data_IF_519397729203
#
_entry.id   IF_519397729203
#
_cell.length_a   1.000
_cell.length_b   1.000
_cell.length_c   1.000
_cell.angle_alpha   90.00
_cell.angle_beta   90.00
_cell.angle_gamma   90.00
#
_symmetry.space_group_name_H-M   'P 1'
#
loop_
_entity.id
_entity.type
_entity.pdbx_description
1 polymer ?
#
# COMPACT_ATOMS: atom_id res chain seq x y z
N UNK A 1 3.07 -7.81 19.20
CA UNK A 1 2.68 -7.83 17.46
C UNK A 1 2.93 -6.52 17.29
N UNK A 2 3.31 -6.25 16.16
CA UNK A 2 3.58 -4.87 15.36
C UNK A 2 2.22 -4.29 14.25
N UNK A 3 1.86 -3.66 14.22
CA UNK A 3 1.35 -2.97 13.39
C UNK A 3 1.67 -2.27 12.14
N UNK A 4 1.25 -2.52 11.05
CA UNK A 4 1.74 -1.68 9.88
C UNK A 4 0.19 -0.88 9.68
N UNK A 5 0.54 0.41 9.51
CA UNK A 5 -0.61 1.31 9.13
C UNK A 5 -0.08 2.45 8.30
N UNK A 6 -1.55 2.55 7.52
CA UNK A 6 -1.09 3.62 5.92
C UNK A 6 -2.33 3.79 5.47
N UNK A 7 -2.35 5.28 5.06
CA UNK A 7 -3.43 5.50 3.84
C UNK A 7 -2.78 5.53 2.72
N UNK A 8 -3.85 4.98 1.41
CA UNK A 8 -3.75 4.91 -0.03
C UNK A 8 -4.59 6.66 -0.64
N UNK A 9 -3.92 7.16 -1.50
CA UNK A 9 -4.88 7.42 -2.17
C UNK A 9 -3.98 8.14 -3.89
N UNK A 10 -5.28 7.60 -4.73
CA UNK A 10 -4.66 7.78 -5.89
C UNK A 10 -5.24 9.16 -6.70
N UNK A 11 -4.74 10.34 -6.92
CA UNK A 11 -4.91 11.45 -7.84
C UNK A 11 -5.52 11.36 -9.15
N UNK A 12 -6.18 10.31 -9.72
CA UNK A 12 -6.36 10.06 -11.21
C UNK A 12 -7.66 10.05 -10.96
N UNK A 13 -8.32 10.90 -11.60
CA UNK A 13 -9.80 10.92 -11.74
C UNK A 13 -10.82 9.59 -11.84
N UNK A 14 -10.09 9.26 -13.01
CA UNK A 14 -11.08 7.97 -12.88
C UNK A 14 -10.98 6.60 -12.35
N UNK A 15 -9.68 7.06 -11.34
CA UNK A 15 -9.69 5.83 -9.98
C UNK A 15 -10.41 6.21 -8.87
N UNK A 16 -11.08 5.40 -7.81
CA UNK A 16 -11.85 5.17 -6.74
C UNK A 16 -11.43 5.47 -5.67
N UNK A 17 -11.33 6.58 -5.34
CA UNK A 17 -11.39 7.85 -3.89
C UNK A 17 -9.68 6.66 -3.11
N UNK A 18 -9.59 7.11 -2.26
CA UNK A 18 -8.80 6.87 -0.83
C UNK A 18 -8.87 5.61 -0.08
N UNK A 19 -8.25 4.63 0.18
CA UNK A 19 -8.12 3.40 0.95
C UNK A 19 -7.28 3.63 2.47
N UNK A 20 -7.57 2.85 3.59
CA UNK A 20 -6.50 2.71 4.62
C UNK A 20 -6.19 1.53 4.69
N UNK A 21 -5.11 0.96 5.05
CA UNK A 21 -4.49 -0.59 4.77
C UNK A 21 -3.64 -0.76 6.57
N UNK A 22 -4.24 -1.81 6.97
CA UNK A 22 -3.82 -2.02 7.92
C UNK A 22 -3.23 -3.92 7.83
N UNK A 23 -2.60 -3.73 8.44
CA UNK A 23 -1.91 -5.34 9.19
C UNK A 23 -1.07 -5.49 9.96
N UNK A 24 -1.36 -6.35 10.76
CA UNK A 24 -0.79 -6.68 11.98
C UNK A 24 0.43 -8.20 11.67
N UNK A 25 1.41 -8.45 12.25
CA UNK A 25 2.03 -8.94 12.18
C UNK A 25 3.58 -8.71 12.97
N UNK A 26 4.21 -10.09 12.97
CA UNK A 26 5.60 -10.09 14.05
C UNK A 26 6.57 -9.72 13.37
N UNK A 27 6.69 -8.03 13.27
CA UNK A 27 8.00 -7.47 12.52
C UNK A 27 9.55 -8.33 12.94
N UNK A 28 9.70 -9.28 13.16
CA UNK A 28 10.84 -9.80 13.50
C UNK A 28 11.25 -11.02 12.65
N UNK A 29 9.84 -11.30 12.06
CA UNK A 29 9.91 -12.19 10.94
C UNK A 29 9.44 -11.85 9.98
N UNK A 30 9.78 -12.23 8.79
CA UNK A 30 9.49 -12.08 7.18
C UNK A 30 7.75 -11.44 7.17
N UNK A 31 7.67 -10.81 6.48
CA UNK A 31 5.65 -10.02 5.83
C UNK A 31 5.46 -11.63 5.35
N UNK A 32 4.21 -11.50 5.74
CA UNK A 32 3.16 -12.51 5.26
C UNK A 32 3.58 -12.22 2.95
N UNK A 33 3.96 -13.22 2.70
CA UNK A 33 4.03 -13.24 0.61
C UNK A 33 2.54 -13.55 0.17
N UNK A 34 1.71 -12.58 0.85
CA UNK A 34 0.38 -11.84 0.03
C UNK A 34 0.02 -10.89 -0.23
N UNK A 35 -0.90 -10.59 -0.86
CA UNK A 35 -1.63 -9.26 -0.70
C UNK A 35 -2.70 -9.25 -0.06
N UNK A 36 -2.10 -8.36 1.01
CA UNK A 36 -3.39 -7.68 2.11
C UNK A 36 -4.18 -7.00 1.69
N UNK A 37 -5.78 -6.92 1.79
CA UNK A 37 -6.57 -6.44 1.66
C UNK A 37 -6.72 -4.80 2.00
N UNK A 38 -7.30 -3.85 1.56
CA UNK A 38 -7.10 -2.40 2.40
C UNK A 38 -9.14 -2.20 2.17
N UNK A 39 -9.31 -1.18 3.01
CA UNK A 39 -10.71 -1.08 2.97
C UNK A 39 -10.92 0.10 3.06
N UNK A 40 -11.81 0.90 2.24
CA UNK A 40 -13.03 0.44 1.97
C UNK A 40 -12.70 -0.20 0.33
N UNK A 41 -11.89 0.05 -0.09
CA UNK A 41 -11.63 -0.12 -1.93
C UNK A 41 -10.97 -1.46 -2.10
N UNK A 42 -10.75 -1.46 -3.57
CA UNK A 42 -9.67 -2.57 -4.06
C UNK A 42 -8.64 -2.13 -3.97
N UNK A 43 -8.19 -1.51 -3.08
CA UNK A 43 -6.67 -1.45 -2.81
C UNK A 43 -5.93 -2.85 -2.14
N UNK A 44 -5.31 -3.15 -2.51
CA UNK A 44 -4.14 -4.49 -1.87
C UNK A 44 -2.99 -3.67 -1.69
N UNK A 45 -1.97 -4.56 -0.69
CA UNK A 45 -0.27 -3.90 -1.33
C UNK A 45 -0.07 -5.54 -0.34
N UNK A 46 1.76 -5.31 -0.71
CA UNK A 46 2.26 -6.35 -0.18
C UNK A 46 3.61 -5.81 -0.13
N UNK A 47 4.16 -6.38 0.91
CA UNK A 47 5.41 -6.02 1.76
C UNK A 47 6.60 -7.14 0.68
N UNK A 48 6.92 -6.29 -0.55
CA UNK A 48 7.69 -6.87 -1.59
C UNK A 48 9.60 -7.30 -1.35
N UNK A 49 9.69 -6.66 -0.63
CA UNK A 49 11.05 -6.85 -0.07
C UNK A 49 10.91 -6.35 1.33
N UNK A 50 12.14 -7.04 1.99
CA UNK A 50 11.98 -6.61 3.44
C UNK A 50 13.43 -6.98 4.03
N UNK A 51 14.18 -6.25 4.54
CA UNK A 51 15.28 -6.04 5.13
C UNK A 51 14.95 -5.57 6.85
N UNK A 52 14.36 -4.79 6.96
CA UNK A 52 14.34 -4.57 8.41
C UNK A 52 12.66 -3.64 8.27
N UNK A 53 12.24 -3.61 9.79
CA UNK A 53 10.84 -2.47 10.34
C UNK A 53 10.74 -1.37 9.40
N UNK A 54 12.07 -0.56 9.39
CA UNK A 54 12.00 0.56 8.56
C UNK A 54 12.84 0.37 7.06
N UNK A 55 13.04 -0.71 6.63
CA UNK A 55 13.54 -0.89 5.63
C UNK A 55 12.95 -1.74 4.89
N UNK A 56 12.28 -1.55 3.48
CA UNK A 56 11.03 -2.54 2.87
C UNK A 56 10.48 -2.05 2.06
N UNK A 57 10.31 -2.70 0.87
CA UNK A 57 9.56 -1.87 -0.22
C UNK A 57 7.83 -2.48 -0.43
N UNK A 58 7.34 -1.55 -0.59
CA UNK A 58 5.51 -1.78 -0.34
C UNK A 58 5.17 -1.26 -1.90
N UNK A 59 4.59 -2.69 -2.40
CA UNK A 59 3.64 -2.79 -3.14
C UNK A 59 2.00 -2.73 -3.06
N UNK A 60 1.59 -1.56 -4.15
CA UNK A 60 0.14 -1.39 -3.86
C UNK A 60 -0.06 -1.70 -5.28
N UNK A 61 -1.38 -2.65 -5.49
CA UNK A 61 -2.14 -3.19 -6.22
C UNK A 61 -3.42 -2.92 -6.06
N UNK A 62 -3.92 -1.41 -7.32
CA UNK A 62 -5.44 -1.72 -7.33
C UNK A 62 -6.37 -1.86 -8.59
N UNK A 63 -7.35 -2.68 -8.46
CA UNK A 63 -8.00 -3.17 -9.70
C UNK A 63 -9.39 -2.42 -9.45
N UNK A 64 -10.35 -1.69 -10.71
CA UNK A 64 -11.35 -1.27 -10.71
C UNK A 64 -12.04 -2.09 -11.81
N UNK A 65 -13.49 -1.32 -11.93
CA UNK A 65 -13.92 -1.49 -13.34
C UNK A 65 -14.70 -0.38 -13.38
N UNK A 66 -14.64 0.24 -14.96
CA UNK A 66 -14.87 1.33 -15.70
C UNK A 66 -16.12 0.79 -16.75
N UNK A 67 -16.90 1.25 -16.69
CA UNK A 67 -18.10 1.08 -17.80
C UNK A 67 -18.22 2.70 -18.32
N UNK A 68 -17.74 2.91 -19.44
CA UNK A 68 -18.13 3.98 -20.34
C UNK A 68 -18.76 3.40 -21.83
N UNK A 69 -19.06 4.48 -22.83
CA UNK A 69 -19.36 4.54 -23.71
C UNK A 69 -19.28 3.64 -24.83
N UNK A 70 -18.05 3.01 -24.55
CA UNK A 70 -17.15 1.90 -25.40
C UNK A 70 -17.32 0.65 -24.97
N UNK A 71 -17.99 0.62 -23.79
CA UNK A 71 -17.75 -0.83 -23.10
C UNK A 71 -17.52 -0.94 -21.77
N UNK A 72 -17.45 -1.79 -20.79
CA UNK A 72 -16.40 -2.61 -19.69
C UNK A 72 -15.09 -2.50 -19.83
N UNK A 73 -14.30 -1.78 -18.54
CA UNK A 73 -13.17 -2.16 -18.98
C UNK A 73 -12.75 -2.41 -17.21
N UNK A 74 -12.11 -3.69 -17.24
CA UNK A 74 -11.24 -3.60 -16.15
C UNK A 74 -9.71 -2.86 -15.96
N UNK A 75 -9.50 -2.30 -14.95
CA UNK A 75 -8.30 -1.41 -14.79
C UNK A 75 -7.38 -2.14 -13.63
N UNK A 76 -6.35 -2.46 -13.81
CA UNK A 76 -5.70 -3.14 -12.62
C UNK A 76 -3.95 -1.92 -12.90
N UNK A 77 -3.50 -1.13 -11.79
CA UNK A 77 -2.27 -0.17 -11.36
C UNK A 77 -1.95 -1.45 -10.69
N UNK A 78 -0.49 -1.16 -10.66
CA UNK A 78 0.41 -1.39 -9.60
C UNK A 78 1.75 -0.47 -9.32
N UNK A 79 2.17 -0.13 -8.12
CA UNK A 79 2.79 1.50 -7.69
C UNK A 79 3.64 0.57 -7.11
N UNK A 80 4.94 1.00 -6.30
CA UNK A 80 6.07 0.64 -5.54
C UNK A 80 6.49 2.09 -5.08
N UNK A 81 7.01 1.45 -3.99
CA UNK A 81 8.25 2.53 -2.88
C UNK A 81 8.85 1.76 -2.00
N UNK A 82 9.47 2.22 -1.79
CA UNK A 82 10.99 1.38 -1.08
C UNK A 82 10.64 2.98 0.40
N UNK A 83 10.38 1.71 1.39
CA UNK A 83 10.12 2.93 3.07
C UNK A 83 11.75 2.58 3.63
N UNK A 84 12.17 3.96 3.68
CA UNK A 84 13.51 4.00 4.20
C UNK A 84 13.82 4.51 5.94
N UNK A 85 14.66 4.30 6.63
CA UNK A 85 14.96 4.81 7.88
C UNK A 85 15.28 6.22 8.04
N UNK A 86 15.70 6.78 6.95
CA UNK A 86 16.23 7.68 6.52
C UNK A 86 14.71 8.96 6.40
N UNK A 87 13.73 8.76 6.10
CA UNK A 87 12.35 9.26 5.65
C UNK A 87 11.99 8.87 7.01
N UNK A 88 11.67 7.85 8.10
CA UNK A 88 10.78 7.59 8.98
C UNK A 88 11.10 8.11 10.63
N UNK A 89 10.78 8.82 11.12
CA UNK A 89 10.77 8.87 12.63
C UNK A 89 10.50 7.75 13.59
N UNK A 90 11.14 7.25 14.91
CA UNK A 90 10.88 5.95 15.79
C UNK A 90 11.18 6.44 17.58
N UNK A 91 9.95 6.69 17.96
CA UNK A 91 9.95 6.56 19.50
C UNK A 91 8.81 6.06 19.82
N UNK A 92 9.18 6.50 21.76
CA UNK A 92 8.00 5.53 22.50
C UNK A 92 6.50 6.72 22.13
N UNK A 93 5.73 5.73 22.09
CA UNK A 93 4.30 6.70 22.37
C UNK A 93 4.16 6.62 23.77
N UNK A 94 2.73 7.28 23.95
CA UNK A 94 2.59 7.91 25.08
C UNK A 94 2.30 6.46 26.27
N UNK A 95 2.62 5.28 25.85
CA UNK A 95 2.27 3.83 26.30
C UNK A 95 3.43 2.90 26.51
N UNK A 96 4.50 3.90 26.14
CA UNK A 96 5.55 3.17 26.11
C UNK A 96 5.94 2.16 24.72
N UNK A 97 4.86 1.91 24.00
CA UNK A 97 4.89 1.47 22.46
C UNK A 97 6.37 2.14 21.50
N UNK A 98 7.27 1.37 21.33
CA UNK A 98 7.80 1.91 20.11
C UNK A 98 6.74 2.04 18.79
N UNK A 99 6.45 2.94 18.30
CA UNK A 99 5.97 3.82 16.96
C UNK A 99 7.17 4.24 16.08
N UNK A 100 6.62 3.80 14.50
CA UNK A 100 7.08 4.46 13.52
C UNK A 100 6.38 5.15 12.47
N UNK A 101 6.70 6.06 12.21
CA UNK A 101 6.08 7.08 11.87
C UNK A 101 6.85 7.86 10.20
N UNK A 102 6.02 7.32 9.22
CA UNK A 102 6.68 7.95 7.69
C UNK A 102 6.24 9.40 7.03
N UNK A 103 6.53 10.26 6.44
CA UNK A 103 5.86 10.83 5.31
C UNK A 103 5.44 10.04 4.78
N UNK A 104 4.18 11.62 3.95
CA UNK A 104 3.55 10.64 2.12
C UNK A 104 4.66 10.36 1.54
N UNK A 105 5.12 9.36 0.98
CA UNK A 105 5.58 8.80 0.23
C UNK A 105 4.64 8.69 -1.19
N UNK A 106 5.38 8.84 -2.56
CA UNK A 106 4.33 9.02 -3.74
C UNK A 106 5.21 7.34 -4.29
N UNK A 107 4.13 6.47 -4.36
CA UNK A 107 4.44 5.29 -5.21
C UNK A 107 4.73 5.17 -6.29
N UNK A 108 5.62 4.88 -7.34
CA UNK A 108 5.97 4.87 -8.76
C UNK A 108 5.15 3.83 -9.78
N UNK A 109 4.09 4.18 -10.59
CA UNK A 109 3.77 3.05 -10.91
C UNK A 109 4.13 2.74 -12.14
N UNK A 110 4.56 1.36 -11.91
CA UNK A 110 5.33 0.57 -13.23
C UNK A 110 4.49 -0.56 -14.05
N UNK A 111 2.93 -0.52 -13.65
CA UNK A 111 2.30 -1.46 -14.42
C UNK A 111 1.00 -0.52 -14.48
N UNK A 112 0.76 -0.26 -15.58
CA UNK A 112 -0.90 -0.18 -15.66
C UNK A 112 -1.70 -0.34 -16.95
N UNK A 113 -2.80 -1.66 -17.02
CA UNK A 113 -3.06 -2.37 -17.65
C UNK A 113 -4.46 -2.16 -17.51
N UNK A 114 -5.07 -1.97 -18.86
CA UNK A 114 -6.26 -1.83 -19.20
C UNK A 114 -7.38 -3.05 -20.29
N UNK A 115 -7.99 -3.90 -19.48
CA UNK A 115 -8.77 -4.73 -20.27
C UNK A 115 -10.13 -4.88 -20.11
N UNK A 116 -10.93 -5.09 -21.70
CA UNK A 116 -12.31 -4.67 -22.09
C UNK A 116 -12.53 -6.43 -21.33
N UNK A 117 -14.09 -5.72 -20.86
CA UNK A 117 -14.52 -7.21 -20.08
C UNK A 117 -15.44 -7.81 -21.30
#
# INVERSE_FOLDING_TARGET
>A
MAYLSFGIRDESPASPGSSSCITGWDYRRQPPLYYTDCSPNSYKFFVSSYNSNKDFDLEVRHTWEETNNTGKFTHEKRAKAEITSDTGSCGPDNGGISRCTWPSVKLEVYNDTVTPI
#
